data_IF_947629620460
#
_entry.id   IF_947629620460
#
_cell.length_a   1.000
_cell.length_b   1.000
_cell.length_c   1.000
_cell.angle_alpha   90.00
_cell.angle_beta   90.00
_cell.angle_gamma   90.00
#
_symmetry.space_group_name_H-M   'P 1'
#
loop_
_entity.id
_entity.type
_entity.pdbx_description
1 polymer ?
#
# COMPACT_ATOMS: atom_id res chain seq x y z
N UNK A 1 9.82 7.89 -9.31
CA UNK A 1 9.73 7.19 -10.32
C UNK A 1 10.93 5.95 -9.85
N UNK A 2 10.19 5.00 -9.95
CA UNK A 2 11.08 3.33 -9.40
C UNK A 2 10.81 2.20 -10.21
N UNK A 3 11.50 1.21 -10.10
CA UNK A 3 11.52 -0.05 -10.87
C UNK A 3 11.03 -0.92 -9.91
N UNK A 4 10.31 -2.26 -10.02
CA UNK A 4 10.24 -3.36 -8.86
C UNK A 4 11.63 -4.30 -8.96
N UNK A 5 11.57 -5.21 -7.75
CA UNK A 5 12.72 -5.64 -7.78
C UNK A 5 12.72 -7.08 -8.76
N UNK A 6 11.97 -7.12 -9.93
CA UNK A 6 12.27 -7.94 -11.12
C UNK A 6 12.34 -6.75 -12.59
N UNK A 7 12.36 -6.09 -12.15
CA UNK A 7 12.68 -4.87 -13.09
C UNK A 7 11.25 -5.16 -14.22
N UNK A 8 10.31 -5.66 -13.79
CA UNK A 8 9.26 -6.05 -15.03
C UNK A 8 7.92 -4.98 -14.98
N UNK A 9 8.30 -4.12 -13.37
CA UNK A 9 7.02 -2.88 -13.48
C UNK A 9 7.35 -1.60 -13.17
N UNK A 10 7.22 -1.13 -13.81
CA UNK A 10 7.81 0.52 -13.20
C UNK A 10 6.62 1.41 -12.96
N UNK A 11 6.77 2.30 -11.92
CA UNK A 11 5.81 3.11 -11.12
C UNK A 11 6.06 4.76 -11.13
N UNK A 12 4.87 5.14 -11.62
CA UNK A 12 5.51 7.16 -11.83
C UNK A 12 4.39 7.89 -10.98
N UNK A 13 4.84 8.32 -10.50
CA UNK A 13 4.38 9.86 -9.77
C UNK A 13 4.34 11.22 -10.59
N UNK A 14 3.43 11.45 -11.75
CA UNK A 14 3.33 12.76 -12.37
C UNK A 14 3.44 13.76 -11.67
N UNK A 15 4.10 14.92 -12.53
CA UNK A 15 4.02 16.14 -12.02
C UNK A 15 2.59 16.79 -11.13
N UNK A 16 1.55 15.81 -11.72
CA UNK A 16 0.57 16.72 -11.12
C UNK A 16 0.06 15.16 -10.32
N UNK A 17 1.25 15.30 -9.31
CA UNK A 17 0.97 14.15 -8.11
C UNK A 17 -0.14 12.53 -8.54
N UNK A 18 0.09 12.45 -9.69
CA UNK A 18 -0.82 11.23 -10.73
C UNK A 18 0.01 10.35 -10.20
N UNK A 19 -0.22 9.01 -9.90
CA UNK A 19 0.47 7.68 -9.64
C UNK A 19 -0.26 6.78 -10.74
N UNK A 20 0.98 6.37 -11.07
CA UNK A 20 0.78 5.21 -12.76
C UNK A 20 1.46 3.73 -12.45
N UNK A 21 0.65 2.38 -12.52
CA UNK A 21 1.69 1.92 -12.72
C UNK A 21 1.95 1.62 -14.76
N UNK A 22 3.00 0.86 -14.86
CA UNK A 22 3.39 0.27 -15.86
C UNK A 22 4.34 -0.88 -16.58
N UNK A 23 3.47 -2.20 -16.92
CA UNK A 23 4.31 -3.57 -17.47
C UNK A 23 5.68 -3.13 -18.48
N UNK A 24 6.59 -3.86 -17.78
CA UNK A 24 7.33 -3.53 -19.05
C UNK A 24 7.61 -4.95 -19.64
N UNK A 25 7.72 -5.07 -21.43
CA UNK A 25 7.71 -6.39 -21.75
C UNK A 25 8.56 -5.90 -22.79
N UNK A 26 8.75 -7.51 -23.38
CA UNK A 26 10.19 -7.04 -24.63
C UNK A 26 10.12 -6.08 -25.43
N UNK A 27 8.64 -5.84 -25.93
CA UNK A 27 7.80 -4.84 -26.90
C UNK A 27 7.48 -3.33 -26.67
N UNK A 28 8.13 -3.32 -25.63
CA UNK A 28 8.19 -1.98 -24.62
C UNK A 28 6.56 -1.69 -23.55
N UNK A 29 6.24 -0.61 -23.31
CA UNK A 29 5.87 -0.27 -22.17
C UNK A 29 4.39 -0.20 -22.34
N UNK A 30 3.62 -0.87 -21.19
CA UNK A 30 2.16 -0.93 -20.94
C UNK A 30 1.63 -0.37 -20.05
N UNK A 31 0.98 1.09 -19.73
CA UNK A 31 0.27 1.20 -18.75
C UNK A 31 -0.58 0.66 -18.07
N UNK A 32 -0.71 -0.25 -17.19
CA UNK A 32 -1.67 -1.07 -15.86
C UNK A 32 -3.04 -0.56 -16.15
N UNK A 33 -3.87 -1.02 -17.25
CA UNK A 33 -5.38 -0.04 -16.78
C UNK A 33 -6.31 -0.24 -15.91
N UNK A 34 -6.68 1.36 -15.44
CA UNK A 34 -7.80 1.22 -14.40
C UNK A 34 -7.32 1.01 -13.04
N UNK A 35 -5.95 1.81 -13.03
CA UNK A 35 -5.72 1.96 -11.91
C UNK A 35 -4.44 3.16 -11.97
N UNK A 36 -5.21 4.20 -11.43
CA UNK A 36 -4.59 4.88 -11.24
C UNK A 36 -5.25 6.12 -9.91
N UNK A 37 -3.87 6.43 -9.37
CA UNK A 37 -4.20 7.43 -7.76
C UNK A 37 -3.98 8.58 -8.11
N UNK A 38 -4.57 9.61 -7.93
CA UNK A 38 -4.47 11.17 -7.75
C UNK A 38 -3.66 11.48 -5.95
N UNK A 39 -2.99 12.75 -6.07
CA UNK A 39 -2.45 12.98 -4.76
C UNK A 39 -1.48 12.25 -4.02
N UNK A 40 -1.14 11.27 -4.80
CA UNK A 40 0.41 10.49 -4.33
C UNK A 40 1.69 11.24 -4.19
N UNK A 41 2.06 11.50 -3.57
CA UNK A 41 3.74 12.50 -3.07
C UNK A 41 5.46 11.40 -2.88
N UNK A 42 4.78 9.83 -2.38
CA UNK A 42 5.87 9.26 -2.42
C UNK A 42 5.45 7.65 -2.37
N UNK A 43 6.47 6.87 -2.85
CA UNK A 43 6.19 5.55 -3.41
C UNK A 43 7.56 4.79 -2.88
N UNK A 44 7.63 3.43 -2.75
CA UNK A 44 8.35 2.35 -2.38
C UNK A 44 8.12 0.86 -2.99
N UNK A 45 8.38 0.52 -3.89
CA UNK A 45 8.57 -1.05 -3.64
C UNK A 45 8.80 -2.19 -2.93
N UNK A 46 8.08 -3.09 -3.00
CA UNK A 46 8.51 -4.20 -1.74
C UNK A 46 9.76 -5.08 -2.13
N UNK A 47 10.66 -5.16 -1.46
CA UNK A 47 11.89 -5.59 -2.21
C UNK A 47 12.04 -6.92 -2.72
N UNK A 48 11.09 -7.90 -1.95
CA UNK A 48 10.48 -9.24 -1.54
C UNK A 48 9.56 -9.92 -2.49
N UNK A 49 8.79 -9.06 -3.52
CA UNK A 49 7.34 -9.05 -3.79
C UNK A 49 7.58 -7.95 -5.29
N UNK A 50 7.65 -8.71 -6.40
CA UNK A 50 7.37 -7.74 -7.64
C UNK A 50 6.25 -7.04 -7.40
N UNK A 51 4.89 -7.57 -7.10
CA UNK A 51 3.82 -6.97 -7.42
C UNK A 51 3.22 -5.68 -6.83
N UNK A 52 3.84 -5.63 -5.67
CA UNK A 52 3.77 -5.14 -4.24
C UNK A 52 4.36 -3.62 -4.01
N UNK A 53 3.52 -2.83 -3.50
CA UNK A 53 4.18 -0.94 -3.73
C UNK A 53 3.52 -0.59 -2.72
N UNK A 54 4.29 0.18 -1.71
CA UNK A 54 3.95 1.58 -0.67
C UNK A 54 3.50 2.54 -1.17
N UNK A 55 2.84 2.95 -0.86
CA UNK A 55 2.76 4.66 -1.57
C UNK A 55 1.50 5.98 -0.82
N UNK A 56 2.42 7.19 -0.75
CA UNK A 56 1.41 8.12 0.58
C UNK A 56 0.52 9.08 -0.52
N UNK A 57 -0.51 8.45 -0.06
CA UNK A 57 -1.44 9.45 -0.77
C UNK A 57 -2.20 10.73 0.51
N UNK A 58 -1.77 12.19 0.35
CA UNK A 58 -1.87 12.57 1.30
C UNK A 58 -1.33 12.66 2.76
N UNK A 59 -2.06 12.14 3.78
CA UNK A 59 -1.47 12.08 5.26
C UNK A 59 -2.01 10.77 5.33
N UNK A 60 -2.15 9.38 4.46
CA UNK A 60 -2.46 8.32 4.53
C UNK A 60 -0.97 7.43 3.78
N UNK A 61 -0.78 6.38 4.35
CA UNK A 61 0.10 5.66 3.86
C UNK A 61 -1.15 4.21 3.27
N UNK A 62 -0.57 3.61 2.06
CA UNK A 62 -1.40 2.98 1.56
C UNK A 62 -0.64 1.38 1.20
N UNK A 63 -0.91 0.27 0.94
CA UNK A 63 -0.11 -0.84 0.35
C UNK A 63 -0.87 -0.88 -1.14
N UNK A 64 0.04 -1.25 -2.34
CA UNK A 64 -0.86 -2.01 -3.45
C UNK A 64 -0.23 -3.13 -4.06
N UNK A 65 -1.02 -4.05 -3.87
CA UNK A 65 -0.85 -5.44 -4.65
C UNK A 65 -1.53 -5.49 -5.98
N UNK A 66 -0.27 -5.49 -6.97
CA UNK A 66 -1.21 -5.04 -8.75
C UNK A 66 -2.12 -4.00 -8.65
N UNK A 67 -3.08 -4.22 -8.22
CA UNK A 67 -4.17 -3.14 -8.57
C UNK A 67 -5.15 -3.16 -7.38
N UNK A 68 -5.22 -3.89 -6.78
CA UNK A 68 -5.53 -3.64 -5.57
C UNK A 68 -5.05 -3.04 -4.21
N UNK A 69 -5.44 -1.92 -3.69
CA UNK A 69 -4.87 -1.09 -2.94
C UNK A 69 -5.40 -1.50 -1.35
N UNK A 70 -4.83 -1.87 -0.31
CA UNK A 70 -5.14 -2.23 1.44
C UNK A 70 -6.21 -0.99 1.51
N UNK A 71 -6.46 -0.73 2.91
CA UNK A 71 -7.07 0.26 3.65
C UNK A 71 -5.90 1.13 4.09
N UNK A 72 -5.62 2.48 4.23
CA UNK A 72 -5.22 3.15 4.33
C UNK A 72 -5.25 3.29 6.09
N UNK A 73 -3.89 3.74 6.10
CA UNK A 73 -3.44 3.86 7.65
C UNK A 73 -2.87 5.41 7.81
N UNK A 74 -3.31 5.94 9.03
CA UNK A 74 -2.76 7.68 8.83
C UNK A 74 -1.17 7.72 8.53
N UNK A 75 -0.45 8.51 8.30
CA UNK A 75 0.95 8.58 8.41
C UNK A 75 0.84 9.77 7.77
N UNK A 76 1.94 10.42 8.18
CA UNK A 76 3.04 11.33 7.79
C UNK A 76 4.54 11.48 7.64
N UNK A 77 4.70 10.38 7.04
CA UNK A 77 6.06 10.23 7.35
C UNK A 77 6.59 9.58 6.21
N UNK A 78 7.99 10.18 5.65
CA UNK A 78 8.73 9.66 4.22
C UNK A 78 8.69 8.05 4.17
N UNK A 79 8.58 7.13 3.37
CA UNK A 79 8.77 5.86 3.20
C UNK A 79 10.42 5.55 3.19
N UNK A 80 10.95 5.08 4.00
CA UNK A 80 12.16 4.80 4.16
C UNK A 80 12.51 3.59 2.96
N UNK A 81 12.19 2.35 3.59
CA UNK A 81 11.85 1.34 2.92
C UNK A 81 10.71 0.30 2.75
N UNK A 82 10.71 -0.61 2.27
CA UNK A 82 9.52 -1.43 2.23
C UNK A 82 10.23 -3.15 1.92
N UNK A 83 10.15 -4.29 3.15
CA UNK A 83 10.71 -5.15 2.75
C UNK A 83 10.10 -6.01 4.09
N UNK A 84 10.49 -7.17 3.92
CA UNK A 84 9.56 -8.37 5.04
C UNK A 84 8.39 -8.15 5.46
N UNK A 85 7.44 -8.01 4.65
CA UNK A 85 6.03 -7.69 5.19
C UNK A 85 6.40 -5.96 6.20
N UNK A 86 6.99 -5.01 6.17
CA UNK A 86 7.07 -3.76 6.95
C UNK A 86 7.60 -3.02 6.28
N UNK A 87 6.86 -1.86 6.11
CA UNK A 87 6.54 -0.25 5.34
C UNK A 87 7.24 0.51 6.29
N UNK A 88 8.76 0.41 6.86
CA UNK A 88 9.32 1.71 7.48
C UNK A 88 9.02 3.51 6.89
N UNK A 89 8.68 4.18 7.89
CA UNK A 89 8.58 5.47 7.57
C UNK A 89 9.32 5.93 8.32
N UNK A 90 9.69 7.59 8.31
CA UNK A 90 10.19 8.86 9.38
C UNK A 90 8.98 9.93 9.29
N UNK A 91 9.02 10.61 10.12
CA UNK A 91 8.67 11.70 10.34
C UNK A 91 9.42 12.95 9.86
N UNK A 92 8.75 13.24 8.38
CA UNK A 92 9.77 13.95 7.77
C UNK A 92 9.65 15.53 8.27
N UNK A 93 8.30 16.10 8.49
CA UNK A 93 8.07 17.25 9.70
C UNK A 93 9.38 17.67 10.80
N UNK A 94 9.52 16.27 11.34
CA UNK A 94 9.85 16.76 12.30
C UNK A 94 11.69 16.89 12.36
N UNK A 95 12.23 16.16 11.18
CA UNK A 95 13.19 15.80 10.72
C UNK A 95 13.48 17.42 10.21
N UNK A 96 13.01 17.83 9.50
CA UNK A 96 12.85 18.98 8.59
C UNK A 96 13.20 20.32 9.90
N UNK A 97 12.50 20.15 10.46
CA UNK A 97 12.96 20.94 11.77
C UNK A 97 13.53 21.10 12.39
N UNK A 98 14.14 19.68 13.01
CA UNK A 98 15.35 19.48 13.77
C UNK A 98 16.14 18.38 13.04
N UNK A 99 16.80 18.64 12.02
CA UNK A 99 17.97 18.01 11.08
C UNK A 99 19.25 17.33 12.44
N UNK A 100 19.25 18.28 13.36
CA UNK A 100 20.38 17.56 14.19
C UNK A 100 20.35 16.91 15.72
N UNK A 101 19.28 16.98 15.82
CA UNK A 101 18.41 16.37 16.66
C UNK A 101 16.99 15.31 16.53
N UNK A 102 17.20 14.45 15.79
CA UNK A 102 16.27 13.59 16.29
C UNK A 102 16.58 12.00 16.54
N UNK A 103 15.14 11.10 17.16
CA UNK A 103 15.74 10.00 17.84
C UNK A 103 15.13 9.16 17.12
N UNK A 104 15.12 7.73 17.41
CA UNK A 104 14.69 6.44 16.94
C UNK A 104 12.85 6.82 16.91
N UNK A 105 12.52 7.52 17.92
CA UNK A 105 10.96 7.36 17.93
C UNK A 105 10.55 8.55 17.15
N UNK A 106 10.91 8.63 16.16
CA UNK A 106 10.38 9.30 14.61
C UNK A 106 10.44 8.07 13.93
N UNK A 107 10.72 7.08 13.63
CA UNK A 107 10.78 6.07 13.05
C UNK A 107 9.47 4.93 13.19
N UNK A 108 8.51 5.01 12.08
CA UNK A 108 7.71 4.07 12.06
C UNK A 108 7.60 3.02 11.38
N UNK A 109 7.50 1.55 12.30
CA UNK A 109 7.59 0.31 11.13
C UNK A 109 6.15 0.40 11.45
N UNK A 110 5.30 0.06 9.77
CA UNK A 110 4.25 -0.82 9.80
C UNK A 110 4.04 -1.87 9.27
N UNK A 111 3.43 -2.98 9.99
CA UNK A 111 3.01 -4.18 9.28
C UNK A 111 2.06 -3.69 8.37
N UNK A 112 2.47 -4.40 6.86
CA UNK A 112 1.24 -4.89 5.90
C UNK A 112 -0.03 -5.65 6.08
N UNK A 113 0.30 -6.90 7.03
CA UNK A 113 -0.59 -7.74 7.28
C UNK A 113 -2.00 -6.94 8.18
N UNK A 114 -0.91 -5.76 8.81
CA UNK A 114 -2.56 -5.28 9.72
C UNK A 114 -3.34 -4.40 8.61
N UNK A 115 -2.90 -3.84 7.48
CA UNK A 115 -3.65 -3.29 6.30
C UNK A 115 -3.97 -4.03 5.57
N UNK A 116 -3.99 -5.34 5.15
CA UNK A 116 -4.28 -6.08 3.93
C UNK A 116 -5.55 -7.03 5.21
N UNK A 117 -5.93 -7.25 6.29
CA UNK A 117 -6.59 -7.84 6.84
C UNK A 117 -8.11 -7.49 6.71
N UNK A 118 -8.10 -6.14 6.91
CA UNK A 118 -9.48 -5.76 6.69
C UNK A 118 -10.12 -5.75 5.44
N UNK A 119 -9.22 -5.27 4.21
CA UNK A 119 -9.49 -5.44 3.01
C UNK A 119 -10.08 -6.66 2.61
N UNK A 120 -8.88 -8.20 3.13
CA UNK A 120 -8.91 -8.91 2.60
C UNK A 120 -10.41 -9.82 3.48
N UNK A 121 -10.86 -9.38 4.52
CA UNK A 121 -11.97 -9.72 4.86
C UNK A 121 -13.44 -9.33 4.57
N UNK A 122 -13.60 -7.83 3.99
CA UNK A 122 -14.56 -7.48 3.32
C UNK A 122 -14.79 -7.98 1.99
N UNK A 123 -13.71 -8.23 1.46
CA UNK A 123 -13.59 -8.97 0.01
C UNK A 123 -14.53 -10.32 -0.18
N UNK A 124 -13.74 -11.04 0.98
CA UNK A 124 -14.02 -12.77 0.95
C UNK A 124 -15.23 -12.73 1.01
N UNK A 125 -16.32 -11.66 2.37
CA UNK A 125 -17.13 -11.98 2.99
C UNK A 125 -18.31 -11.55 1.88
N UNK A 126 -18.02 -10.60 1.06
CA UNK A 126 -18.46 -9.77 -0.03
C UNK A 126 -18.78 -11.19 -1.05
N UNK A 127 -17.61 -11.83 -1.73
CA UNK A 127 -17.65 -12.73 -2.47
C UNK A 127 -18.71 -14.34 -2.34
N UNK A 128 -18.61 -14.39 -0.85
CA UNK A 128 -19.54 -15.22 -0.12
C UNK A 128 -20.67 -15.01 -0.32
N UNK A 129 -20.95 -13.43 0.20
CA UNK A 129 -22.54 -12.94 0.06
C UNK A 129 -22.92 -13.08 -1.43
N UNK A 130 -22.50 -12.75 -2.10
CA UNK A 130 -22.67 -12.55 -3.74
C UNK A 130 -22.76 -14.02 -4.59
N UNK A 131 -22.39 -15.03 -3.58
CA UNK A 131 -22.46 -16.44 -4.01
C UNK A 131 -24.33 -17.15 -3.12
N UNK A 132 -24.44 -16.56 -2.21
CA UNK A 132 -25.78 -16.56 -1.35
C UNK A 132 -25.21 -17.60 -0.43
N UNK A 133 -24.33 -17.84 0.01
CA UNK A 133 -23.24 -18.52 1.09
C UNK A 133 -23.08 -17.62 2.37
N UNK A 134 -24.51 -17.43 2.43
CA UNK A 134 -24.78 -16.86 4.31
C UNK A 134 -24.28 -17.07 5.48
N UNK A 135 -24.66 -18.64 5.56
CA UNK A 135 -24.17 -18.84 6.54
C UNK A 135 -22.93 -19.08 6.41
N UNK A 136 -21.77 -18.91 5.36
CA UNK A 136 -19.98 -18.92 5.60
C UNK A 136 -19.43 -17.99 5.64
N UNK A 137 -20.49 -16.33 4.92
CA UNK A 137 -20.28 -15.33 5.38
C UNK A 137 -20.40 -14.51 6.77
N UNK A 138 -20.85 -15.38 7.27
CA UNK A 138 -21.27 -15.03 9.02
C UNK A 138 -20.43 -15.37 9.75
N UNK A 139 -20.09 -16.72 9.49
CA UNK A 139 -18.61 -17.37 10.12
C UNK A 139 -17.40 -16.77 9.75
N UNK A 140 -17.59 -16.60 8.76
CA UNK A 140 -15.67 -16.39 8.04
C UNK A 140 -15.81 -14.72 8.53
N UNK A 141 -16.74 -13.73 9.10
CA UNK A 141 -17.00 -12.34 9.47
C UNK A 141 -16.51 -12.62 10.92
N UNK A 142 -17.41 -13.07 11.67
CA UNK A 142 -16.88 -13.65 13.18
C UNK A 142 -15.29 -13.88 13.48
N UNK A 143 -14.99 -15.21 13.12
CA UNK A 143 -13.21 -15.48 13.07
C UNK A 143 -12.37 -14.67 12.69
N UNK A 144 -12.38 -13.04 11.68
CA UNK A 144 -11.83 -12.04 11.38
C UNK A 144 -12.06 -11.44 11.85
N UNK A 145 -13.22 -11.01 12.70
CA UNK A 145 -13.46 -9.49 13.30
C UNK A 145 -12.36 -8.94 13.72
N UNK A 146 -12.26 -7.56 13.16
CA UNK A 146 -11.38 -6.34 13.61
C UNK A 146 -11.87 -5.18 13.87
N UNK A 147 -11.11 -4.51 14.96
CA UNK A 147 -12.07 -3.46 15.54
C UNK A 147 -12.70 -2.58 14.93
N UNK A 148 -12.76 -2.21 13.42
CA UNK A 148 -13.36 -1.11 12.71
C UNK A 148 -14.36 -2.28 11.66
N UNK A 149 -14.74 -3.28 11.76
CA UNK A 149 -15.75 -4.44 11.69
C UNK A 149 -17.09 -3.64 12.04
N UNK A 150 -17.42 -3.11 13.44
CA UNK A 150 -18.75 -3.09 13.83
C UNK A 150 -18.78 -1.55 13.80
#
# INVERSE_FOLDING_TARGET
MSLNCSSTRLAIISTNNIFKLFDIRDNGTQVVPSFEKKDIWDMKWDTDKEDTIAIMEKSRLLVVQGIIAADPVPNHGYICSFRDLTVRTIQMQYVMQNPKDFDRGLISDIEVKVMMTFFRTLRKAKELLDAGKISEANVFIEQNSHPMLW
#
